data_IF_278078803316
#
_entry.id   IF_278078803316
#
_cell.length_a   1.000
_cell.length_b   1.000
_cell.length_c   1.000
_cell.angle_alpha   90.00
_cell.angle_beta   90.00
_cell.angle_gamma   90.00
#
_symmetry.space_group_name_H-M   'P 1'
#
loop_
_entity.id
_entity.type
_entity.pdbx_description
1 polymer ?
#
# COMPACT_ATOMS: atom_id res chain seq x y z
N UNK A 1 -6.05 8.67 30.00
CA UNK A 1 -7.25 8.10 28.78
C UNK A 1 -7.25 8.68 27.69
N UNK A 2 -6.81 8.40 26.21
CA UNK A 2 -6.99 8.89 24.78
C UNK A 2 -8.42 8.71 24.25
N UNK A 3 -8.66 9.48 24.42
CA UNK A 3 -9.94 9.69 23.88
C UNK A 3 -10.14 10.98 22.45
N UNK A 4 -10.80 10.67 21.37
CA UNK A 4 -10.89 11.01 20.44
C UNK A 4 -12.31 11.64 19.87
N UNK A 5 -12.64 13.01 20.14
CA UNK A 5 -13.42 13.85 19.97
C UNK A 5 -13.60 14.63 18.73
N UNK A 6 -15.14 14.34 18.31
CA UNK A 6 -14.72 15.35 17.09
C UNK A 6 -15.94 16.77 17.02
N UNK A 7 -15.36 17.35 16.19
CA UNK A 7 -16.27 19.11 16.72
C UNK A 7 -17.24 18.91 16.21
N UNK A 8 -18.09 17.96 15.48
CA UNK A 8 -19.74 17.95 15.37
C UNK A 8 -20.62 16.82 15.13
N UNK A 9 -20.72 16.36 16.70
CA UNK A 9 -21.34 15.07 16.67
C UNK A 9 -22.48 15.33 17.09
N UNK A 10 -23.60 14.76 16.71
CA UNK A 10 -24.67 14.91 17.56
C UNK A 10 -25.09 15.31 18.94
N UNK A 11 -24.16 14.64 19.95
CA UNK A 11 -23.95 14.64 21.22
C UNK A 11 -23.11 15.98 22.26
N UNK A 12 -22.23 16.35 21.12
CA UNK A 12 -21.60 18.04 21.53
C UNK A 12 -20.53 17.87 22.71
N UNK A 13 -20.00 16.39 22.77
CA UNK A 13 -19.37 16.32 24.36
C UNK A 13 -18.12 17.07 24.86
N UNK A 14 -18.08 18.09 24.10
CA UNK A 14 -16.96 19.00 24.42
C UNK A 14 -17.58 20.25 24.70
N UNK A 15 -19.21 20.26 25.10
CA UNK A 15 -19.87 21.04 26.28
C UNK A 15 -19.68 20.73 27.27
N UNK A 16 -19.64 19.27 27.58
CA UNK A 16 -19.21 18.98 28.92
C UNK A 16 -17.97 19.15 29.37
N UNK A 17 -16.80 19.02 28.63
CA UNK A 17 -15.61 19.82 29.31
C UNK A 17 -15.68 21.12 29.78
N UNK A 18 -16.21 22.02 29.34
CA UNK A 18 -16.44 23.76 29.35
C UNK A 18 -16.21 23.73 30.90
N UNK A 19 -17.25 22.93 31.82
CA UNK A 19 -17.66 22.70 33.45
C UNK A 19 -16.41 21.84 33.67
N UNK A 20 -16.33 21.17 33.42
CA UNK A 20 -14.70 20.17 33.73
C UNK A 20 -13.66 21.32 34.28
N UNK A 21 -13.59 22.33 33.17
CA UNK A 21 -11.80 22.66 32.92
C UNK A 21 -12.51 24.37 33.84
N UNK A 22 -13.06 24.58 34.30
CA UNK A 22 -13.66 25.58 35.10
C UNK A 22 -12.77 25.39 36.60
N UNK A 23 -13.15 24.01 37.15
CA UNK A 23 -12.75 23.59 38.36
C UNK A 23 -11.92 22.08 38.04
N UNK A 24 -10.57 22.19 37.73
CA UNK A 24 -9.96 20.99 37.40
C UNK A 24 -10.21 20.08 38.35
N UNK A 25 -10.34 18.79 38.88
CA UNK A 25 -10.23 17.80 39.64
C UNK A 25 -8.76 17.14 38.91
N UNK A 26 -8.41 17.08 37.94
CA UNK A 26 -7.08 16.03 37.14
C UNK A 26 -6.33 17.12 36.47
N UNK A 27 -5.14 16.99 36.72
CA UNK A 27 -4.64 17.68 35.51
C UNK A 27 -4.75 17.20 33.99
N UNK A 28 -5.15 18.20 32.95
CA UNK A 28 -5.78 18.06 31.41
C UNK A 28 -4.95 18.43 30.58
N UNK A 29 -4.54 17.17 29.86
CA UNK A 29 -4.03 17.99 28.24
C UNK A 29 -4.89 17.45 26.90
N UNK A 30 -4.73 18.79 26.06
CA UNK A 30 -6.10 17.95 25.39
C UNK A 30 -4.90 18.24 23.75
N UNK A 31 -4.93 17.06 23.05
CA UNK A 31 -4.09 17.34 21.32
C UNK A 31 -5.41 17.39 20.80
N UNK A 32 -4.84 18.39 19.57
CA UNK A 32 -5.97 18.39 18.44
C UNK A 32 -5.38 18.86 17.17
N UNK A 33 -5.79 18.45 16.37
CA UNK A 33 -4.76 18.84 14.81
C UNK A 33 -6.04 20.30 14.03
N UNK A 34 -6.63 20.33 15.22
CA UNK A 34 -7.53 21.75 14.65
C UNK A 34 -8.07 22.43 15.64
N UNK A 35 -7.67 23.87 16.09
CA UNK A 35 -8.21 24.82 16.61
C UNK A 35 -9.51 24.49 17.60
N UNK A 36 -9.51 24.76 18.62
CA UNK A 36 -11.07 25.01 19.54
C UNK A 36 -11.65 26.04 19.49
N UNK A 37 -13.01 25.98 19.92
CA UNK A 37 -13.70 27.16 19.95
C UNK A 37 -12.81 28.12 21.35
N UNK A 38 -13.60 29.50 21.33
CA UNK A 38 -13.14 30.76 21.99
C UNK A 38 -13.23 30.20 23.75
N UNK A 39 -14.47 29.41 24.32
CA UNK A 39 -14.83 29.04 25.43
C UNK A 39 -14.34 28.14 25.88
N UNK A 40 -13.33 27.07 25.41
CA UNK A 40 -13.17 26.23 25.77
C UNK A 40 -11.40 26.45 25.42
N UNK A 41 -10.69 27.35 24.75
CA UNK A 41 -9.61 27.61 24.84
C UNK A 41 -9.19 28.68 25.73
N UNK A 42 -9.67 29.54 25.99
CA UNK A 42 -9.99 30.28 27.26
C UNK A 42 -9.59 29.57 28.93
N UNK A 43 -9.73 28.80 28.90
CA UNK A 43 -9.02 27.72 30.03
C UNK A 43 -8.18 27.13 30.19
N UNK A 44 -7.58 27.20 29.37
CA UNK A 44 -6.53 26.39 28.80
C UNK A 44 -4.94 27.06 28.30
N UNK A 45 -3.80 26.74 28.56
CA UNK A 45 -2.92 27.08 27.92
C UNK A 45 -2.70 26.51 26.70
N UNK A 46 -2.58 27.49 25.40
CA UNK A 46 -2.39 26.42 24.39
C UNK A 46 -1.09 27.20 23.82
N UNK A 47 -0.64 25.61 22.93
CA UNK A 47 0.61 25.80 22.20
C UNK A 47 0.16 25.69 21.23
N UNK A 48 0.52 26.32 20.42
CA UNK A 48 -0.32 26.28 18.66
C UNK A 48 1.26 25.75 18.32
N UNK A 49 1.45 24.99 17.33
CA UNK A 49 2.44 24.25 16.61
C UNK A 49 2.10 24.72 15.14
N UNK A 50 3.01 25.18 14.67
CA UNK A 50 3.06 26.24 13.42
C UNK A 50 3.68 24.60 12.21
N UNK A 51 3.53 25.22 10.85
CA UNK A 51 3.54 24.31 10.00
C UNK A 51 5.28 24.97 10.05
N UNK A 52 6.27 23.67 9.51
CA UNK A 52 7.40 23.70 9.90
C UNK A 52 8.40 24.35 8.61
N UNK A 53 8.96 25.50 8.37
CA UNK A 53 9.95 26.18 7.74
C UNK A 53 10.67 25.14 6.89
N UNK A 54 11.47 25.09 5.62
CA UNK A 54 12.60 24.77 5.29
C UNK A 54 13.40 24.50 6.29
N UNK A 55 14.10 25.27 7.16
CA UNK A 55 14.85 25.64 7.52
C UNK A 55 14.98 24.83 9.33
N UNK A 56 13.52 24.77 9.82
CA UNK A 56 13.21 24.02 10.89
C UNK A 56 12.93 22.43 10.77
N UNK A 57 12.53 21.89 9.08
CA UNK A 57 12.55 20.80 8.93
C UNK A 57 14.30 20.28 8.91
N UNK A 58 15.35 21.49 8.50
CA UNK A 58 16.58 20.73 8.36
C UNK A 58 16.86 20.32 9.87
N UNK A 59 16.76 21.67 10.79
CA UNK A 59 17.27 21.56 12.15
C UNK A 59 16.78 20.15 12.82
N UNK A 60 15.50 20.12 12.37
CA UNK A 60 14.57 18.72 12.86
C UNK A 60 15.56 17.50 12.44
N UNK A 61 16.15 17.54 11.31
CA UNK A 61 16.73 16.11 10.49
C UNK A 61 18.67 16.32 11.54
N UNK A 62 18.65 17.49 11.39
CA UNK A 62 20.29 17.72 12.63
C UNK A 62 20.24 17.20 13.55
N UNK A 63 19.35 17.59 14.72
CA UNK A 63 18.77 17.07 15.88
C UNK A 63 18.55 15.62 16.35
N UNK A 64 18.01 15.00 15.10
CA UNK A 64 17.39 13.56 15.49
C UNK A 64 18.93 12.45 14.79
N UNK A 65 19.47 13.00 14.29
CA UNK A 65 21.02 12.21 14.16
C UNK A 65 22.46 12.61 14.77
N UNK A 66 23.36 11.81 15.31
CA UNK A 66 24.63 12.58 15.49
C UNK A 66 25.49 13.24 15.52
N UNK A 67 26.03 13.97 15.42
CA UNK A 67 26.65 15.18 14.51
C UNK A 67 27.97 13.91 13.87
N UNK A 68 28.50 12.96 13.97
CA UNK A 68 29.59 12.34 13.00
C UNK A 68 29.24 11.78 11.56
N UNK A 69 27.52 11.68 11.85
CA UNK A 69 27.18 11.16 10.82
C UNK A 69 26.62 12.06 9.48
N UNK A 70 26.31 13.32 9.92
CA UNK A 70 25.64 14.89 9.73
C UNK A 70 26.72 15.42 8.21
N UNK A 71 28.17 15.39 8.45
CA UNK A 71 28.70 15.86 7.24
C UNK A 71 29.10 15.57 6.14
N UNK A 72 28.90 14.33 6.07
CA UNK A 72 29.03 13.53 4.75
C UNK A 72 27.31 13.74 3.88
N UNK A 73 26.50 14.10 5.06
CA UNK A 73 24.72 13.85 4.52
C UNK A 73 24.20 15.04 4.21
N UNK A 74 24.86 16.20 4.39
CA UNK A 74 24.31 17.59 4.80
C UNK A 74 23.58 17.62 3.36
N UNK A 75 24.18 17.79 1.89
CA UNK A 75 23.94 17.96 1.07
C UNK A 75 22.62 17.12 0.80
N UNK A 76 22.62 15.82 1.27
CA UNK A 76 21.14 15.16 0.82
C UNK A 76 20.24 15.31 1.54
N UNK A 77 20.51 16.08 2.72
CA UNK A 77 18.98 17.06 3.43
C UNK A 77 18.25 18.14 2.81
N UNK A 78 18.97 19.25 2.12
CA UNK A 78 19.02 20.09 2.05
C UNK A 78 17.90 19.59 0.40
N UNK A 79 18.41 18.47 -0.19
CA UNK A 79 17.75 17.99 -1.66
C UNK A 79 16.57 17.25 -0.91
N UNK A 80 16.41 16.66 -0.13
CA UNK A 80 15.41 16.04 0.44
C UNK A 80 14.35 16.95 1.02
N UNK A 81 14.50 18.32 1.73
CA UNK A 81 13.49 18.96 2.13
C UNK A 81 12.96 19.88 1.06
N UNK A 82 13.83 20.02 -0.06
CA UNK A 82 13.84 20.97 -0.89
C UNK A 82 12.51 19.79 -2.21
N UNK A 83 12.70 18.57 -2.36
CA UNK A 83 11.64 17.91 -2.99
C UNK A 83 10.41 17.53 -2.27
N UNK A 84 10.53 17.43 -1.26
CA UNK A 84 9.05 17.51 0.21
C UNK A 84 8.55 18.57 0.08
N UNK A 85 8.93 20.30 -0.10
CA UNK A 85 8.54 21.11 -0.05
C UNK A 85 7.69 21.49 -1.08
N UNK A 86 8.33 20.66 -2.64
CA UNK A 86 8.18 20.48 -4.00
C UNK A 86 6.52 19.96 -4.13
N UNK A 87 6.38 18.88 -3.38
CA UNK A 87 5.39 18.04 -3.14
C UNK A 87 4.20 18.79 -2.54
N UNK A 88 4.34 19.37 -1.73
CA UNK A 88 3.73 19.83 -0.69
C UNK A 88 2.62 20.78 -0.74
N UNK A 89 3.67 21.93 -2.14
CA UNK A 89 3.03 23.21 -2.34
C UNK A 89 3.02 23.22 -4.18
N UNK A 90 2.61 21.33 -4.46
CA UNK A 90 2.30 21.44 -5.80
C UNK A 90 1.29 21.86 -5.79
N UNK A 91 0.90 22.95 -6.74
CA UNK A 91 -0.48 23.35 -7.46
C UNK A 91 -1.29 23.03 -8.49
N UNK A 92 -0.88 21.68 -9.22
CA UNK A 92 -1.62 20.91 -9.90
C UNK A 92 -2.28 19.40 -9.69
N UNK A 93 -2.61 19.61 -8.58
CA UNK A 93 -3.14 18.50 -7.74
C UNK A 93 -2.43 17.06 -7.94
N UNK A 94 -1.34 17.11 -8.60
CA UNK A 94 -0.48 15.94 -8.71
C UNK A 94 -0.25 15.30 -7.46
N UNK A 95 -0.18 15.46 -6.14
CA UNK A 95 -0.29 14.98 -4.93
C UNK A 95 -1.37 15.06 -4.15
N UNK A 96 -2.62 15.29 -4.71
CA UNK A 96 -4.04 15.82 -4.17
C UNK A 96 -5.21 14.66 -4.68
N UNK A 97 -4.58 13.26 -4.68
CA UNK A 97 -5.36 12.39 -5.35
C UNK A 97 -7.33 12.52 -4.90
N UNK A 98 -8.40 12.63 -5.74
CA UNK A 98 -8.93 13.07 -5.72
C UNK A 98 -9.85 13.85 -4.41
N UNK A 99 -8.97 15.04 -4.31
CA UNK A 99 -9.08 16.40 -3.71
C UNK A 99 -8.77 15.84 -2.40
N UNK A 100 -7.62 14.95 -1.83
CA UNK A 100 -7.52 15.03 -0.44
C UNK A 100 -5.77 15.31 -0.33
N UNK A 101 -5.88 17.06 0.13
CA UNK A 101 -4.68 17.84 -0.16
C UNK A 101 -3.79 17.57 0.93
N UNK A 102 -4.23 16.38 1.95
CA UNK A 102 -3.03 15.80 3.21
C UNK A 102 -2.64 14.81 2.92
N UNK A 103 -2.73 13.98 1.62
CA UNK A 103 -1.67 12.90 1.56
C UNK A 103 -0.73 11.86 1.79
N UNK A 104 0.45 13.40 1.70
CA UNK A 104 1.59 12.95 2.89
C UNK A 104 1.76 14.74 3.48
N UNK A 105 2.60 14.11 4.57
CA UNK A 105 3.09 14.59 5.36
C UNK A 105 4.30 14.63 5.85
N UNK A 106 4.17 15.61 7.14
CA UNK A 106 5.87 15.61 7.76
C UNK A 106 6.17 14.39 8.49
N UNK A 107 5.69 13.43 8.72
CA UNK A 107 5.93 12.08 8.81
C UNK A 107 6.54 10.89 7.75
N UNK A 108 6.01 11.30 6.47
CA UNK A 108 6.81 10.88 5.11
C UNK A 108 8.28 11.41 5.13
N UNK A 109 8.62 12.79 5.47
CA UNK A 109 9.54 13.17 5.15
C UNK A 109 10.85 13.28 6.27
N UNK A 110 9.96 12.41 7.70
CA UNK A 110 10.83 11.76 8.65
C UNK A 110 11.49 11.03 8.35
N UNK A 111 10.71 9.75 8.02
CA UNK A 111 10.87 8.10 7.39
C UNK A 111 11.92 8.72 6.39
N UNK A 112 11.56 9.26 5.15
CA UNK A 112 12.84 9.36 4.50
C UNK A 112 14.02 9.68 4.90
N UNK A 113 14.07 10.98 5.53
CA UNK A 113 15.41 11.39 6.21
C UNK A 113 15.66 10.21 6.73
N UNK A 114 14.95 10.07 7.96
CA UNK A 114 15.77 8.83 8.36
C UNK A 114 16.66 7.83 7.89
N UNK A 115 15.23 7.12 6.40
CA UNK A 115 16.24 6.04 5.82
C UNK A 115 17.22 6.83 4.62
N UNK A 116 17.69 8.06 4.43
CA UNK A 116 18.46 8.57 3.94
C UNK A 116 19.97 8.76 4.65
N UNK A 117 19.82 9.09 6.16
CA UNK A 117 20.83 8.84 6.77
C UNK A 117 21.32 7.65 7.35
N UNK A 118 20.43 6.58 7.36
CA UNK A 118 21.27 5.33 7.68
C UNK A 118 21.12 4.43 6.69
N UNK A 119 20.71 4.50 5.88
CA UNK A 119 20.47 3.36 4.39
C UNK A 119 21.47 4.06 3.14
N UNK A 120 21.88 5.19 2.65
CA UNK A 120 22.87 6.03 1.87
C UNK A 120 23.70 5.77 1.92
N UNK A 121 24.45 6.13 3.54
CA UNK A 121 25.92 6.22 3.65
C UNK A 121 26.93 4.88 2.92
N UNK A 122 25.74 3.70 2.42
CA UNK A 122 26.79 2.78 2.23
C UNK A 122 27.04 2.63 0.48
N UNK A 123 27.97 2.88 0.06
CA UNK A 123 28.65 3.49 -0.73
C UNK A 123 27.80 3.36 -2.44
N UNK A 124 27.45 1.43 -2.39
CA UNK A 124 26.58 1.07 -3.44
C UNK A 124 25.02 1.25 -3.58
N UNK A 125 24.67 2.84 -2.99
CA UNK A 125 23.10 2.86 -2.59
C UNK A 125 23.20 4.70 -3.21
N UNK A 126 24.20 4.80 -3.02
CA UNK A 126 24.51 6.96 -3.00
C UNK A 126 23.42 7.44 -4.02
N UNK A 127 22.76 6.61 -5.13
CA UNK A 127 22.11 7.27 -5.82
C UNK A 127 20.45 6.72 -6.37
N UNK A 128 20.04 5.35 -5.06
CA UNK A 128 19.09 5.01 -5.08
C UNK A 128 17.68 5.77 -4.63
N UNK A 129 16.71 5.75 -5.62
CA UNK A 129 15.83 6.49 -5.50
C UNK A 129 14.39 5.39 -4.38
N UNK A 130 14.97 4.14 -3.64
CA UNK A 130 14.16 3.72 -2.72
C UNK A 130 13.38 4.34 -1.64
N UNK A 131 14.56 5.67 -1.02
CA UNK A 131 13.46 5.56 0.54
C UNK A 131 12.45 7.03 -0.55
N UNK A 132 12.73 7.41 -1.54
CA UNK A 132 11.78 8.27 -2.29
C UNK A 132 10.71 7.94 -2.34
N UNK A 133 10.90 6.86 -3.35
CA UNK A 133 9.72 5.70 -3.98
C UNK A 133 8.62 4.93 -2.73
N UNK A 134 9.36 4.80 -1.54
CA UNK A 134 8.76 4.16 -0.74
C UNK A 134 8.06 5.04 -0.04
N UNK A 135 8.47 6.30 0.47
CA UNK A 135 7.82 7.50 1.76
C UNK A 135 6.87 8.28 0.99
N UNK A 136 7.11 8.80 -0.73
CA UNK A 136 6.56 9.17 -1.92
C UNK A 136 5.45 8.10 -2.65
N UNK A 137 5.38 7.05 -2.01
CA UNK A 137 4.00 6.15 -2.78
C UNK A 137 2.80 6.42 -3.04
N UNK A 138 2.07 5.22 -3.42
CA UNK A 138 0.45 5.22 -3.07
C UNK A 138 -0.07 6.33 -4.34
N UNK A 139 0.02 6.66 -4.98
CA UNK A 139 -0.67 7.72 -6.03
C UNK A 139 -1.24 6.65 -7.43
N UNK A 140 -2.14 6.45 -7.84
CA UNK A 140 -2.92 5.92 -9.30
C UNK A 140 -2.67 6.49 -10.25
N UNK A 141 -2.41 7.60 -10.47
CA UNK A 141 -2.49 8.66 -11.28
C UNK A 141 -0.63 8.40 -12.28
N UNK A 142 -0.56 8.59 -13.31
CA UNK A 142 0.37 8.82 -14.75
C UNK A 142 0.88 10.29 -13.93
N UNK A 143 0.09 11.27 -13.58
CA UNK A 143 0.33 12.66 -13.65
C UNK A 143 0.99 13.07 -12.75
N UNK A 144 0.43 11.86 -11.33
CA UNK A 144 1.39 11.98 -9.90
C UNK A 144 3.03 11.46 -10.32
N UNK A 145 3.38 10.78 -11.16
CA UNK A 145 4.16 9.83 -11.35
C UNK A 145 4.96 11.02 -11.90
N UNK A 146 4.55 11.45 -13.19
CA UNK A 146 5.30 12.25 -13.97
C UNK A 146 5.93 13.65 -13.69
N UNK A 147 5.05 14.18 -12.23
CA UNK A 147 5.51 15.57 -11.78
C UNK A 147 6.47 15.11 -10.76
N UNK A 148 6.46 13.93 -9.79
CA UNK A 148 7.31 13.18 -9.43
C UNK A 148 9.18 13.44 -9.95
N UNK A 149 8.53 12.41 -11.11
CA UNK A 149 9.81 13.04 -12.15
C UNK A 149 10.98 13.83 -12.55
N UNK A 150 9.47 14.98 -12.98
CA UNK A 150 10.25 16.32 -12.70
C UNK A 150 10.80 17.04 -11.75
N UNK A 151 10.44 16.59 -11.08
CA UNK A 151 11.18 17.36 -9.29
C UNK A 151 12.56 16.42 -9.30
N UNK A 152 12.39 14.93 -9.75
CA UNK A 152 13.80 14.29 -9.44
C UNK A 152 14.39 14.89 -9.94
N UNK A 153 14.47 14.94 -11.39
CA UNK A 153 15.49 15.77 -12.50
C UNK A 153 16.35 17.55 -11.98
N UNK A 154 15.03 18.08 -11.65
CA UNK A 154 15.35 19.26 -11.13
C UNK A 154 16.10 19.37 -9.79
N UNK A 155 16.01 18.35 -8.78
CA UNK A 155 16.57 18.55 -7.70
C UNK A 155 17.83 17.85 -7.19
N UNK A 156 17.89 16.52 -8.41
CA UNK A 156 18.75 15.65 -7.84
C UNK A 156 19.78 15.33 -9.08
N UNK A 157 19.94 16.19 -10.48
CA UNK A 157 20.50 16.56 -10.94
C UNK A 157 20.57 14.54 -11.71
N UNK A 158 19.17 14.27 -12.03
CA UNK A 158 19.52 12.43 -12.09
C UNK A 158 19.07 12.65 -13.70
N UNK A 159 20.14 12.12 -15.08
CA UNK A 159 19.57 11.85 -16.17
C UNK A 159 17.88 10.58 -16.42
N UNK A 160 17.66 11.29 -17.27
CA UNK A 160 16.43 10.43 -17.74
C UNK A 160 16.41 9.05 -18.02
N UNK A 161 17.62 8.41 -18.41
CA UNK A 161 18.08 6.89 -18.50
C UNK A 161 17.94 6.23 -17.01
N UNK A 162 19.06 7.38 -15.84
CA UNK A 162 19.17 6.60 -14.68
C UNK A 162 17.71 7.08 -14.11
N UNK A 163 17.12 7.65 -14.30
CA UNK A 163 15.81 7.76 -13.94
C UNK A 163 14.80 6.28 -14.27
N UNK A 164 14.63 6.42 -15.30
CA UNK A 164 13.60 5.55 -15.41
C UNK A 164 14.13 3.74 -15.57
N UNK A 165 15.73 3.52 -14.96
CA UNK A 165 16.17 2.63 -14.07
C UNK A 165 15.62 2.27 -12.87
N UNK A 166 15.45 3.95 -12.60
CA UNK A 166 15.28 3.42 -10.42
C UNK A 166 14.04 3.01 -10.62
N UNK A 167 12.54 3.96 -11.66
CA UNK A 167 11.46 3.45 -11.25
C UNK A 167 10.92 2.41 -12.11
N UNK A 168 11.53 1.59 -13.20
CA UNK A 168 12.00 0.26 -12.89
C UNK A 168 12.50 -0.77 -11.74
N UNK A 169 13.48 -0.46 -11.27
CA UNK A 169 13.86 -1.16 -10.33
C UNK A 169 12.78 -0.94 -8.89
N UNK A 170 12.45 0.33 -8.58
CA UNK A 170 11.79 0.34 -7.56
C UNK A 170 10.31 0.33 -7.74
N UNK A 171 9.38 -0.95 -7.91
CA UNK A 171 8.09 -0.96 -8.18
C UNK A 171 7.36 -0.60 -7.34
N UNK A 172 5.98 -0.74 -6.88
CA UNK A 172 5.23 -0.56 -5.65
C UNK A 172 5.30 -1.88 -5.07
N UNK A 173 5.30 -3.19 -5.94
CA UNK A 173 5.43 -4.32 -4.75
C UNK A 173 7.19 -4.79 -4.40
N UNK A 174 7.75 -3.95 -4.94
CA UNK A 174 9.56 -4.53 -4.46
C UNK A 174 9.29 -3.15 -3.24
N UNK A 175 8.89 -1.89 -3.11
CA UNK A 175 8.52 -1.40 -2.14
C UNK A 175 8.28 -1.83 -1.38
N UNK A 176 7.25 -2.55 -1.15
CA UNK A 176 6.27 -3.46 -0.01
C UNK A 176 7.25 -4.87 0.41
N UNK A 177 7.90 -5.54 -0.66
CA UNK A 177 8.89 -6.30 -0.27
C UNK A 177 9.85 -5.53 0.79
N UNK A 178 10.31 -4.71 0.20
CA UNK A 178 11.82 -4.06 1.09
C UNK A 178 10.95 -3.49 2.48
N UNK A 179 9.91 -2.94 2.56
CA UNK A 179 9.53 -2.83 3.52
C UNK A 179 9.32 -3.97 5.09
N UNK A 180 8.67 -5.30 4.37
CA UNK A 180 8.96 -6.57 4.73
C UNK A 180 9.92 -6.58 5.63
N UNK A 181 10.92 -6.66 4.27
CA UNK A 181 12.17 -7.65 4.53
C UNK A 181 12.83 -7.10 5.42
N UNK A 182 12.59 -5.14 5.50
CA UNK A 182 14.30 -4.56 6.42
C UNK A 182 14.06 -4.97 7.85
N UNK A 183 14.84 -5.63 8.23
CA UNK A 183 15.15 -5.73 9.83
C UNK A 183 15.35 -4.28 10.64
N UNK A 184 14.72 -4.60 11.25
CA UNK A 184 14.59 -2.53 12.28
C UNK A 184 16.09 -3.05 12.76
N UNK A 185 17.02 -1.48 12.26
CA UNK A 185 18.51 -1.82 12.84
C UNK A 185 18.52 -0.90 13.75
N UNK A 186 18.96 -1.28 15.21
CA UNK A 186 18.65 -0.64 16.23
C UNK A 186 20.35 -0.62 16.79
N UNK A 187 21.12 -0.47 15.78
CA UNK A 187 22.71 0.16 16.55
C UNK A 187 22.65 1.92 16.91
N UNK A 188 21.68 2.60 16.64
CA UNK A 188 21.24 3.71 17.22
C UNK A 188 19.92 3.36 18.25
N UNK A 189 19.90 3.79 19.51
CA UNK A 189 18.37 3.09 20.36
C UNK A 189 18.10 4.20 19.50
N UNK A 190 16.65 3.68 19.41
CA UNK A 190 15.20 4.87 19.53
C UNK A 190 14.42 4.96 18.24
N UNK A 191 14.94 4.58 17.17
CA UNK A 191 14.90 5.12 15.62
C UNK A 191 14.10 3.92 14.79
N UNK A 192 12.84 3.30 15.18
CA UNK A 192 12.32 3.00 13.74
C UNK A 192 11.91 4.21 12.76
N UNK A 193 13.37 3.26 11.53
CA UNK A 193 13.19 4.22 10.38
C UNK A 193 11.86 3.78 9.60
N UNK A 194 11.21 2.81 9.60
CA UNK A 194 10.42 2.44 8.92
C UNK A 194 8.58 2.26 9.42
N UNK A 195 7.74 2.68 8.53
CA UNK A 195 6.67 2.75 9.25
C UNK A 195 5.90 1.52 8.82
N UNK A 196 4.84 0.99 9.28
CA UNK A 196 3.83 0.04 8.85
C UNK A 196 3.34 0.11 7.51
N UNK A 197 3.03 -0.62 6.55
CA UNK A 197 2.66 -0.17 5.15
C UNK A 197 1.02 -0.26 4.75
N UNK A 198 0.85 1.05 3.89
CA UNK A 198 -0.96 0.59 3.47
C UNK A 198 -0.86 0.77 2.07
N UNK A 199 -1.10 -0.94 2.23
CA UNK A 199 -1.53 -1.29 0.72
C UNK A 199 -2.94 -0.11 0.17
N UNK A 200 -2.79 0.13 -0.84
CA UNK A 200 -4.02 1.27 -1.50
C UNK A 200 -4.72 0.45 -2.81
N UNK A 201 -5.46 -0.31 -2.63
CA UNK A 201 -5.96 -1.19 -3.96
C UNK A 201 -6.85 -1.04 -4.49
N UNK A 202 -6.52 -1.08 -6.15
CA UNK A 202 -6.93 -0.40 -6.94
C UNK A 202 -8.79 -1.01 -6.80
N UNK A 203 -8.62 -2.27 -7.01
CA UNK A 203 -9.97 -2.96 -6.82
C UNK A 203 -10.19 -3.57 -5.27
N UNK A 204 -11.04 -4.19 -4.68
CA UNK A 204 -11.10 -4.96 -3.41
C UNK A 204 -9.74 -5.62 -3.90
N UNK A 205 -9.44 -6.79 -4.35
CA UNK A 205 -8.60 -8.13 -3.83
C UNK A 205 -7.59 -8.20 -5.29
N UNK A 206 -7.23 -6.32 -5.79
CA UNK A 206 -5.85 -6.18 -6.31
C UNK A 206 -4.38 -6.53 -5.18
N UNK A 207 -4.57 -6.14 -4.41
CA UNK A 207 -3.83 -6.68 -3.59
C UNK A 207 -3.17 -8.47 -3.20
N UNK A 208 -3.59 -8.90 -3.41
CA UNK A 208 -3.71 -10.25 -4.11
C UNK A 208 -2.65 -10.68 -4.86
N UNK A 209 -2.58 -10.05 -5.71
CA UNK A 209 -1.01 -9.63 -6.87
C UNK A 209 0.08 -9.82 -5.94
N UNK A 210 0.32 -9.45 -4.61
CA UNK A 210 1.23 -9.53 -3.72
C UNK A 210 1.55 -11.12 -3.29
N UNK A 211 0.45 -12.30 -2.99
CA UNK A 211 0.57 -13.17 -2.98
C UNK A 211 1.19 -14.03 -4.23
N UNK A 212 0.85 -13.87 -5.26
CA UNK A 212 1.06 -14.41 -6.25
C UNK A 212 2.95 -14.42 -6.52
N UNK A 213 3.08 -12.57 -6.21
CA UNK A 213 4.78 -12.62 -6.24
C UNK A 213 5.29 -13.29 -5.30
N UNK A 214 4.68 -13.98 -4.23
CA UNK A 214 5.38 -14.57 -3.34
C UNK A 214 5.67 -13.30 -1.99
N UNK A 215 5.42 -12.53 -1.60
CA UNK A 215 5.67 -11.33 -0.86
C UNK A 215 4.89 -11.83 0.02
N UNK A 216 3.73 -12.14 0.19
CA UNK A 216 2.96 -12.49 1.10
C UNK A 216 2.68 -13.99 0.95
N UNK A 217 2.54 -14.90 1.95
CA UNK A 217 2.29 -16.08 2.17
C UNK A 217 1.79 -16.43 3.38
N UNK A 218 1.56 -17.81 3.52
CA UNK A 218 1.20 -18.49 4.32
C UNK A 218 1.95 -18.41 5.92
N UNK A 219 3.00 -17.50 6.05
CA UNK A 219 3.41 -17.59 7.10
C UNK A 219 2.92 -16.19 7.83
N UNK A 220 2.41 -15.26 7.00
CA UNK A 220 1.87 -14.26 7.69
C UNK A 220 0.20 -14.42 8.32
N UNK A 221 -0.34 -13.43 8.88
CA UNK A 221 -1.55 -13.75 9.72
C UNK A 221 -2.15 -12.67 8.88
N UNK A 222 -3.60 -13.10 8.35
CA UNK A 222 -4.58 -12.55 7.52
C UNK A 222 -6.06 -12.28 8.17
N UNK A 223 -6.31 -11.04 8.82
CA UNK A 223 -7.29 -10.81 9.64
C UNK A 223 -8.51 -9.92 8.47
N UNK A 224 -9.88 -10.14 8.57
CA UNK A 224 -10.80 -9.57 7.89
C UNK A 224 -11.85 -9.37 8.37
N UNK A 225 -12.06 -8.25 8.01
CA UNK A 225 -13.34 -7.72 9.07
C UNK A 225 -14.63 -8.39 8.77
N UNK A 226 -15.39 -8.67 9.47
CA UNK A 226 -16.49 -9.39 8.90
C UNK A 226 -17.71 -7.88 8.41
N UNK A 227 -17.99 -8.58 7.37
CA UNK A 227 -19.26 -8.14 6.20
C UNK A 227 -20.81 -8.19 6.94
N UNK A 228 -20.24 -9.30 8.06
CA UNK A 228 -21.77 -9.99 8.79
C UNK A 228 -22.62 -8.71 9.42
N UNK A 229 -23.89 -8.07 9.13
CA UNK A 229 -24.91 -7.28 9.99
C UNK A 229 -24.72 -7.62 11.58
N UNK A 230 -24.69 -8.97 11.63
CA UNK A 230 -24.68 -9.45 12.82
C UNK A 230 -23.08 -9.32 13.70
N UNK A 231 -22.41 -9.54 13.26
CA UNK A 231 -20.86 -9.45 13.50
C UNK A 231 -20.37 -7.85 13.69
N UNK A 232 -20.70 -6.94 12.79
CA UNK A 232 -20.51 -5.84 13.03
C UNK A 232 -20.58 -4.92 13.93
N UNK A 233 -21.58 -4.81 14.63
CA UNK A 233 -21.81 -4.34 15.99
C UNK A 233 -21.47 -5.29 17.45
N UNK A 234 -20.81 -6.55 17.07
CA UNK A 234 -20.63 -7.67 17.96
C UNK A 234 -18.82 -6.78 18.65
N UNK A 235 -18.58 -6.06 19.57
CA UNK A 235 -17.52 -6.12 20.47
C UNK A 235 -16.49 -6.93 20.68
N UNK A 236 -17.20 -8.49 20.69
CA UNK A 236 -16.44 -9.60 20.72
C UNK A 236 -15.54 -9.80 19.83
N UNK A 237 -16.25 -9.73 18.47
CA UNK A 237 -15.34 -10.05 16.96
C UNK A 237 -14.62 -8.84 17.04
N UNK A 238 -14.15 -7.71 17.76
CA UNK A 238 -12.98 -6.80 17.62
C UNK A 238 -12.32 -6.93 18.96
N UNK A 239 -12.26 -7.54 19.98
CA UNK A 239 -11.64 -7.88 21.33
C UNK A 239 -10.76 -9.60 20.31
N UNK A 240 -11.67 -9.96 19.68
CA UNK A 240 -10.93 -11.48 19.39
C UNK A 240 -9.40 -10.63 18.10
N UNK A 241 -10.06 -9.92 17.27
CA UNK A 241 -8.70 -9.48 16.68
C UNK A 241 -8.24 -8.59 17.09
N UNK A 242 -8.16 -7.72 17.73
CA UNK A 242 -7.27 -7.23 18.91
C UNK A 242 -6.59 -8.05 19.48
N UNK A 243 -6.76 -9.14 20.04
CA UNK A 243 -5.79 -10.04 21.30
C UNK A 243 -5.00 -10.81 20.05
N UNK A 244 -5.66 -11.44 18.76
CA UNK A 244 -4.37 -11.92 17.46
C UNK A 244 -3.59 -10.85 17.34
N UNK A 245 -3.59 -9.95 16.93
CA UNK A 245 -2.63 -8.55 16.97
C UNK A 245 -1.49 -8.28 17.91
N UNK A 246 -2.25 -8.34 19.73
CA UNK A 246 -1.11 -8.29 20.41
C UNK A 246 -0.06 -9.76 20.23
N UNK A 247 -0.84 -10.87 20.09
CA UNK A 247 -0.18 -12.22 19.93
C UNK A 247 0.99 -12.04 18.86
N UNK A 248 0.46 -11.87 17.64
CA UNK A 248 1.25 -11.23 16.42
C UNK A 248 2.62 -10.16 16.52
N UNK A 249 2.18 -9.26 17.54
CA UNK A 249 2.85 -8.44 17.98
C UNK A 249 3.87 -9.03 18.94
N UNK A 250 3.65 -9.49 20.16
CA UNK A 250 4.69 -10.46 21.08
C UNK A 250 5.43 -11.33 20.30
N UNK A 251 4.95 -12.22 18.76
CA UNK A 251 6.03 -13.29 18.32
C UNK A 251 6.64 -12.48 17.16
N UNK A 252 6.43 -10.97 17.26
CA UNK A 252 6.66 -10.76 15.74
C UNK A 252 6.44 -11.52 14.30
N UNK A 253 5.42 -11.80 13.99
CA UNK A 253 4.62 -12.39 12.68
C UNK A 253 3.84 -11.17 12.41
N UNK A 254 4.18 -10.66 11.11
CA UNK A 254 3.31 -9.74 10.19
C UNK A 254 2.19 -10.09 9.96
N UNK A 255 1.20 -8.68 10.27
CA UNK A 255 -0.45 -9.09 10.14
C UNK A 255 -0.76 -8.43 9.10
N UNK A 256 -2.05 -8.60 8.34
CA UNK A 256 -2.54 -8.02 7.22
C UNK A 256 -4.40 -7.58 7.75
N UNK A 257 -4.14 -6.49 7.51
CA UNK A 257 -5.84 -6.02 8.43
C UNK A 257 -6.48 -5.55 7.06
N UNK A 258 -7.46 -5.90 6.99
CA UNK A 258 -8.43 -5.58 5.87
C UNK A 258 -9.35 -5.25 6.33
N UNK A 259 -10.15 -4.07 6.09
CA UNK A 259 -11.87 -4.02 6.78
C UNK A 259 -11.93 -4.12 7.98
N UNK A 260 -11.01 -3.20 8.98
CA UNK A 260 -11.04 -3.53 9.89
C UNK A 260 -10.79 -2.03 10.86
N UNK A 261 -11.66 -1.32 10.08
CA UNK A 261 -11.66 0.59 10.63
C UNK A 261 -11.91 0.57 12.56
N UNK A 262 -12.74 -0.15 12.88
CA UNK A 262 -13.23 -0.24 14.10
C UNK A 262 -12.12 -0.42 15.33
N UNK A 263 -11.04 -1.35 14.88
CA UNK A 263 -10.25 -1.67 16.16
C UNK A 263 -8.64 -0.70 15.67
N UNK A 264 -8.74 0.65 14.31
CA UNK A 264 -7.75 1.08 14.30
C UNK A 264 -7.56 2.08 15.54
N UNK A 265 -8.33 2.99 15.56
CA UNK A 265 -8.51 3.63 17.24
C UNK A 265 -7.61 2.86 18.54
N UNK A 266 -7.94 2.08 18.63
CA UNK A 266 -7.80 1.12 19.42
C UNK A 266 -6.15 0.57 19.58
N UNK A 267 -5.69 0.18 18.08
CA UNK A 267 -4.01 0.27 17.76
C UNK A 267 -3.31 1.42 17.87
N UNK A 268 -3.54 3.01 18.27
CA UNK A 268 -2.90 3.51 17.84
C UNK A 268 -1.61 4.00 18.35
N UNK A 269 -1.57 3.39 19.72
CA UNK A 269 0.34 3.76 19.86
C UNK A 269 0.84 2.77 19.01
N UNK A 270 0.46 1.52 18.50
CA UNK A 270 1.37 0.89 17.83
C UNK A 270 1.36 1.49 16.45
N UNK A 271 0.19 1.53 15.82
CA UNK A 271 0.63 2.28 14.31
C UNK A 271 1.31 3.51 14.07
N UNK A 272 1.53 4.69 15.23
CA UNK A 272 2.52 5.51 15.70
C UNK A 272 3.60 5.17 15.88
N UNK A 273 3.54 3.78 15.82
CA UNK A 273 5.11 3.57 16.07
C UNK A 273 5.49 4.13 17.73
N UNK A 274 4.84 4.76 18.39
CA UNK A 274 5.17 5.30 20.10
C UNK A 274 5.67 3.85 20.84
N UNK A 275 6.59 3.65 21.03
CA UNK A 275 7.50 2.02 21.46
C UNK A 275 8.28 3.01 22.87
N UNK A 276 7.71 2.32 23.99
CA UNK A 276 8.44 2.43 25.00
C UNK A 276 9.59 0.91 25.30
N UNK A 277 10.92 1.72 25.05
CA UNK A 277 11.83 0.55 25.99
C UNK A 277 12.30 1.04 27.12
N UNK A 278 11.44 -0.62 27.74
CA UNK A 278 11.86 -1.06 28.98
C UNK A 278 13.26 -1.08 29.26
N UNK A 279 13.83 -1.38 30.93
CA UNK A 279 15.10 -1.64 31.02
C UNK A 279 15.47 -3.56 30.67
N UNK A 280 14.75 -3.65 30.63
CA UNK A 280 14.68 -5.23 29.87
C UNK A 280 15.35 -5.10 28.16
N UNK A 281 15.40 -3.89 27.91
CA UNK A 281 15.87 -3.84 26.24
C UNK A 281 14.39 -4.10 24.91
N UNK A 282 13.85 -4.94 25.89
CA UNK A 282 12.20 -4.73 25.07
C UNK A 282 11.62 -3.55 24.94
N UNK A 283 10.96 -3.78 23.74
CA UNK A 283 9.85 -2.18 23.37
C UNK A 283 8.10 -2.92 23.76
N UNK A 284 7.50 -1.99 24.30
CA UNK A 284 6.11 -2.18 24.57
C UNK A 284 5.63 -0.50 23.78
N UNK A 285 4.28 -1.13 23.85
CA UNK A 285 3.27 -0.12 23.24
C UNK A 285 2.03 -0.17 24.01
N UNK A 286 1.28 0.74 24.16
CA UNK A 286 -0.55 0.77 24.39
C UNK A 286 -1.29 -0.04 23.81
N UNK A 287 -2.02 -0.71 24.08
CA UNK A 287 -3.54 -0.93 23.49
C UNK A 287 -4.73 -1.23 23.81
N UNK A 288 -5.51 -0.45 22.99
CA UNK A 288 -6.90 0.15 23.84
C UNK A 288 -8.25 -1.44 24.03
N UNK A 289 -8.76 -1.63 24.93
CA UNK A 289 -9.57 -2.47 24.94
C UNK A 289 -10.69 -2.25 25.52
N UNK A 290 -11.55 -1.68 24.74
CA UNK A 290 -12.58 -1.17 25.35
C UNK A 290 -12.25 0.18 26.19
N UNK A 291 -12.87 -0.04 27.43
CA UNK A 291 -12.68 1.19 28.25
C UNK A 291 -11.55 0.79 28.88
N UNK A 292 -10.75 -0.06 28.86
CA UNK A 292 -9.15 -0.44 29.59
C UNK A 292 -8.05 -0.50 28.38
N UNK A 293 -6.85 -0.49 28.96
CA UNK A 293 -5.72 -0.48 28.17
C UNK A 293 -4.58 -1.39 28.41
N UNK A 294 -3.47 -2.08 27.51
CA UNK A 294 -2.67 -2.90 28.40
C UNK A 294 -1.11 -2.41 27.80
N UNK A 295 -0.80 -2.48 28.17
CA UNK A 295 0.98 -2.60 27.71
C UNK A 295 1.16 -4.02 26.85
N UNK A 296 1.98 -3.79 25.90
CA UNK A 296 1.74 -5.10 25.08
C UNK A 296 3.21 -4.79 24.16
N UNK A 297 4.14 -5.98 24.41
CA UNK A 297 5.38 -6.04 23.88
C UNK A 297 5.19 -5.98 22.83
N UNK A 298 6.55 -5.25 21.95
CA UNK A 298 6.25 -5.08 20.64
C UNK A 298 7.94 -5.83 19.97
N UNK A 299 7.68 -6.95 19.36
CA UNK A 299 9.01 -7.80 18.44
C UNK A 299 9.45 -6.46 17.58
N UNK A 300 10.89 -6.51 17.12
CA UNK A 300 11.50 -5.62 16.64
C UNK A 300 10.83 -5.98 14.57
N UNK A 301 10.98 -7.35 14.71
CA UNK A 301 10.50 -7.84 13.51
C UNK A 301 8.80 -7.48 13.07
N UNK A 302 8.28 -7.34 14.17
CA UNK A 302 6.67 -7.33 13.62
C UNK A 302 6.47 -6.00 12.70
N UNK A 303 5.57 -6.46 11.86
CA UNK A 303 4.87 -5.60 10.57
C UNK A 303 3.47 -5.77 10.35
N UNK A 304 3.04 -4.84 9.93
CA UNK A 304 1.27 -4.43 9.60
C UNK A 304 1.71 -4.11 8.10
N UNK A 305 0.65 -4.29 7.68
CA UNK A 305 0.16 -4.18 6.61
C UNK A 305 -1.59 -3.74 6.67
N UNK A 306 -1.32 -2.74 6.58
CA UNK A 306 -3.40 -2.60 6.13
C UNK A 306 -3.27 -1.94 4.59
N UNK A 307 -4.55 -2.91 4.32
CA UNK A 307 -5.03 -2.65 3.12
C UNK A 307 -6.40 -1.92 2.96
N UNK A 308 -6.26 -0.80 1.96
CA UNK A 308 -7.02 -0.20 1.98
C UNK A 308 -7.67 0.11 0.34
N UNK A 309 -9.55 0.26 0.10
CA UNK A 309 -9.13 0.48 -1.67
C UNK A 309 -8.89 1.81 -1.68
N UNK A 310 -8.71 2.28 -3.08
CA UNK A 310 -8.52 3.47 -3.77
C UNK A 310 -9.50 4.82 -3.40
N UNK A 311 -10.85 4.00 -3.37
CA UNK A 311 -11.89 5.08 -3.08
C UNK A 311 -11.71 5.72 -1.52
N UNK A 312 -11.47 4.76 -1.02
CA UNK A 312 -11.69 5.53 0.75
C UNK A 312 -10.03 6.33 1.06
N UNK A 313 -8.94 5.75 0.58
CA UNK A 313 -7.69 6.08 0.57
C UNK A 313 -7.60 7.77 0.35
N UNK A 314 -8.19 7.91 -0.81
CA UNK A 314 -7.75 9.20 -1.42
C UNK A 314 -9.14 9.72 -1.30
N UNK A 315 -10.01 9.35 -0.96
CA UNK A 315 -11.71 10.17 -0.46
C UNK A 315 -10.68 11.68 0.29
N UNK A 316 -11.60 12.80 0.21
CA UNK A 316 -11.02 13.97 0.96
C UNK A 316 -11.19 13.81 2.78
N UNK A 317 -12.64 12.83 2.92
CA UNK A 317 -13.10 12.78 4.28
C UNK A 317 -11.96 11.60 5.00
N UNK A 318 -10.82 11.25 4.14
CA UNK A 318 -9.71 10.08 5.03
C UNK A 318 -8.96 11.10 5.89
N UNK A 319 -8.98 10.12 7.14
CA UNK A 319 -8.34 10.66 8.22
C UNK A 319 -6.80 10.89 8.28
N UNK A 320 -6.79 12.34 7.89
CA UNK A 320 -4.86 12.45 7.76
C UNK A 320 -4.28 11.75 8.39
N UNK A 321 -4.83 11.84 9.97
CA UNK A 321 -3.67 11.29 11.00
C UNK A 321 -3.47 9.95 10.81
N UNK A 322 -4.46 9.14 9.76
CA UNK A 322 -4.69 7.84 9.70
C UNK A 322 -3.44 7.18 8.64
N UNK A 323 -3.79 8.16 7.21
CA UNK A 323 -3.12 8.30 6.40
C UNK A 323 -1.58 8.27 6.55
N UNK A 324 -1.00 9.41 7.65
CA UNK A 324 0.36 9.63 7.38
C UNK A 324 1.03 8.32 8.12
N UNK A 325 0.22 7.57 9.36
CA UNK A 325 1.18 6.78 9.87
C UNK A 325 1.46 5.83 9.35
N UNK A 326 1.09 5.52 8.22
CA UNK A 326 1.74 4.48 6.92
C UNK A 326 2.76 4.74 5.56
N UNK A 327 3.55 3.88 5.42
CA UNK A 327 4.14 4.30 4.18
C UNK A 327 3.03 3.61 3.15
N UNK A 328 2.71 4.43 1.95
CA UNK A 328 1.54 3.44 1.17
C UNK A 328 2.07 4.02 -0.44
N UNK A 329 1.50 2.43 -0.66
CA UNK A 329 2.09 1.92 -1.93
C UNK A 329 0.36 1.63 -2.72
N UNK A 330 0.30 2.18 -3.38
CA UNK A 330 -0.61 2.00 -4.77
C UNK A 330 -0.77 0.63 -5.95
N UNK A 331 -1.69 -0.49 -5.80
CA UNK A 331 -1.42 -1.67 -6.43
C UNK A 331 -2.36 -2.03 -7.17
N UNK A 332 -2.18 -1.80 -8.22
CA UNK A 332 -3.23 -2.70 -9.44
C UNK A 332 -2.76 -3.87 -10.22
N UNK A 333 -3.30 -4.52 -10.81
CA UNK A 333 -2.83 -5.42 -11.85
C UNK A 333 -1.86 -5.03 -13.33
N UNK A 334 -2.01 -4.05 -13.62
CA UNK A 334 -1.49 -3.11 -14.21
C UNK A 334 -0.42 -2.81 -13.83
N UNK A 335 0.16 -2.15 -12.63
CA UNK A 335 1.23 -1.31 -12.35
C UNK A 335 2.21 -2.78 -11.82
N UNK A 336 1.37 -3.80 -11.54
CA UNK A 336 2.40 -5.06 -10.96
C UNK A 336 2.80 -5.77 -11.91
N UNK A 337 2.34 -5.40 -13.49
CA UNK A 337 2.39 -6.43 -14.26
C UNK A 337 4.10 -6.24 -14.70
N UNK A 338 4.80 -7.35 -14.64
CA UNK A 338 6.04 -7.43 -15.22
C UNK A 338 6.39 -6.25 -16.01
N UNK A 339 7.33 -5.85 -16.63
CA UNK A 339 7.95 -5.06 -17.53
C UNK A 339 8.16 -6.23 -19.13
N UNK A 340 8.47 -6.82 -18.49
CA UNK A 340 8.28 -8.53 -19.76
C UNK A 340 7.07 -8.63 -20.35
N UNK A 341 6.67 -8.19 -19.96
CA UNK A 341 4.91 -8.48 -19.93
C UNK A 341 4.24 -7.35 -20.56
N UNK A 342 4.80 -6.32 -20.33
CA UNK A 342 3.82 -4.57 -20.59
C UNK A 342 3.44 -5.00 -22.73
N UNK A 343 3.73 -5.47 -23.25
CA UNK A 343 3.41 -5.57 -24.46
C UNK A 343 1.90 -6.30 -24.88
N UNK A 344 1.83 -7.65 -24.11
CA UNK A 344 0.82 -8.74 -23.83
C UNK A 344 -1.01 -7.80 -23.35
N UNK A 345 -1.04 -7.17 -22.40
CA UNK A 345 -2.19 -6.62 -22.37
C UNK A 345 -3.35 -6.15 -23.62
N UNK A 346 -2.62 -5.71 -24.46
CA UNK A 346 -3.20 -5.41 -26.20
C UNK A 346 -3.38 -6.87 -26.72
N UNK A 347 -2.67 -7.92 -26.10
CA UNK A 347 -2.81 -8.84 -27.08
C UNK A 347 -4.10 -9.72 -26.19
N UNK A 348 -4.30 -9.84 -25.11
CA UNK A 348 -5.13 -10.24 -23.93
C UNK A 348 -6.50 -9.11 -24.43
N UNK A 349 -6.44 -8.12 -24.79
CA UNK A 349 -7.68 -7.34 -25.27
C UNK A 349 -8.28 -7.41 -25.95
N UNK A 350 -7.73 -7.95 -27.51
CA UNK A 350 -7.69 -8.32 -28.34
C UNK A 350 -8.55 -9.64 -28.86
N UNK A 351 -8.06 -10.57 -27.94
CA UNK A 351 -8.71 -11.90 -27.52
C UNK A 351 -10.23 -11.82 -26.80
N UNK A 352 -10.16 -11.44 -25.83
CA UNK A 352 -11.16 -11.09 -25.03
C UNK A 352 -11.99 -9.85 -25.76
N UNK A 353 -11.89 -9.01 -26.64
CA UNK A 353 -12.70 -8.44 -27.20
C UNK A 353 -13.61 -9.56 -28.79
N UNK A 354 -12.21 -10.16 -29.57
CA UNK A 354 -13.15 -11.54 -30.50
C UNK A 354 -13.98 -12.47 -29.24
N UNK A 355 -13.89 -12.44 -28.48
CA UNK A 355 -14.55 -13.46 -27.80
C UNK A 355 -15.68 -12.95 -26.93
N UNK A 356 -15.94 -12.02 -26.85
CA UNK A 356 -16.61 -10.93 -26.01
C UNK A 356 -18.60 -11.49 -25.60
N UNK A 357 -18.51 -12.29 -26.90
CA UNK A 357 -20.13 -12.94 -26.80
C UNK A 357 -19.87 -14.35 -25.71
N UNK A 358 -18.78 -15.26 -26.09
CA UNK A 358 -18.88 -16.28 -25.48
C UNK A 358 -18.50 -16.34 -23.78
N UNK A 359 -18.52 -14.96 -23.37
CA UNK A 359 -17.73 -15.23 -21.63
C UNK A 359 -18.53 -13.95 -20.92
N UNK A 360 -18.39 -13.79 -19.78
CA UNK A 360 -19.43 -13.32 -19.29
C UNK A 360 -18.53 -12.33 -18.12
N UNK A 361 -18.36 -10.75 -18.92
CA UNK A 361 -17.49 -9.37 -17.73
C UNK A 361 -16.04 -9.92 -17.72
N UNK A 362 -15.58 -10.33 -19.04
CA UNK A 362 -14.15 -10.70 -19.29
C UNK A 362 -12.77 -9.36 -19.23
N UNK A 363 -13.65 -8.22 -19.44
CA UNK A 363 -13.04 -6.74 -19.30
C UNK A 363 -11.83 -5.98 -18.84
N UNK A 364 -12.34 -6.28 -17.58
CA UNK A 364 -11.62 -6.35 -16.21
C UNK A 364 -10.56 -7.15 -15.78
N UNK A 365 -10.20 -8.38 -16.47
CA UNK A 365 -9.27 -9.33 -15.91
C UNK A 365 -8.04 -9.90 -17.06
N UNK A 366 -7.95 -8.83 -17.50
CA UNK A 366 -6.54 -9.11 -18.62
C UNK A 366 -5.40 -9.01 -18.06
N UNK A 367 -4.87 -7.92 -16.93
CA UNK A 367 -3.54 -7.63 -16.43
C UNK A 367 -3.68 -8.95 -15.70
N UNK A 368 -4.23 -9.25 -14.81
CA UNK A 368 -4.77 -10.19 -13.54
C UNK A 368 -4.79 -11.76 -13.75
N UNK A 369 -5.06 -12.14 -15.65
CA UNK A 369 -4.87 -13.27 -16.23
C UNK A 369 -3.39 -13.33 -16.22
N UNK A 370 -2.61 -12.02 -16.71
CA UNK A 370 -1.49 -12.26 -17.63
C UNK A 370 -0.70 -12.95 -16.28
N UNK A 371 -1.02 -11.40 -14.96
CA UNK A 371 -0.22 -12.35 -13.71
C UNK A 371 -0.55 -13.29 -13.21
N UNK A 372 -1.43 -14.10 -13.14
CA UNK A 372 -1.94 -15.43 -12.94
C UNK A 372 -1.10 -16.26 -13.56
N UNK A 373 -0.89 -15.93 -15.37
CA UNK A 373 -0.03 -17.15 -15.78
C UNK A 373 1.81 -16.77 -15.68
N UNK A 374 1.95 -15.95 -15.59
CA UNK A 374 3.50 -15.80 -15.05
C UNK A 374 3.77 -16.55 -13.85
N UNK A 375 2.66 -16.16 -12.55
CA UNK A 375 3.03 -16.93 -11.41
C UNK A 375 3.09 -18.24 -11.48
N UNK A 376 2.13 -18.83 -12.11
CA UNK A 376 2.01 -20.44 -12.67
C UNK A 376 2.90 -20.44 -13.43
N UNK A 377 3.59 -20.02 -14.13
CA UNK A 377 5.13 -21.07 -15.43
C UNK A 377 6.31 -20.09 -14.33
N UNK A 378 6.23 -19.14 -13.36
CA UNK A 378 7.17 -19.41 -12.46
C UNK A 378 7.21 -20.34 -11.42
N UNK A 379 6.59 -20.96 -11.10
CA UNK A 379 6.08 -22.08 -10.03
C UNK A 379 6.12 -23.58 -10.33
N UNK A 380 6.35 -23.72 -11.89
CA UNK A 380 6.79 -25.03 -13.14
C UNK A 380 7.80 -25.43 -12.78
N UNK A 381 7.89 -26.64 -12.04
CA UNK A 381 9.28 -27.57 -11.80
C UNK A 381 9.92 -27.46 -12.84
N UNK A 382 11.41 -26.95 -12.94
CA UNK A 382 12.07 -26.28 -14.03
C UNK A 382 12.62 -28.29 -13.36
N UNK A 383 13.29 -29.07 -14.91
CA UNK A 383 13.48 -30.24 -14.69
C UNK A 383 15.53 -30.22 -13.63
N UNK A 384 15.94 -29.60 -13.21
CA UNK A 384 16.75 -29.59 -12.65
C UNK A 384 16.41 -29.89 -10.71
N UNK A 385 17.21 -31.27 -10.36
CA UNK A 385 17.23 -31.88 -8.74
C UNK A 385 17.00 -30.62 -7.79
N UNK A 386 16.03 -30.36 -6.79
CA UNK A 386 16.62 -30.76 -5.40
C UNK A 386 16.60 -28.99 -4.85
N UNK A 387 15.80 -28.80 -4.29
CA UNK A 387 15.39 -28.05 -3.68
C UNK A 387 14.05 -27.20 -3.17
N UNK A 388 13.29 -28.22 -2.03
CA UNK A 388 12.31 -27.83 -0.79
C UNK A 388 13.05 -26.15 -0.22
N UNK A 389 13.16 -24.99 -1.07
CA UNK A 389 12.93 -23.84 -0.72
C UNK A 389 11.77 -23.31 -1.43
N UNK A 390 10.80 -22.58 -0.70
CA UNK A 390 10.21 -21.66 -1.06
C UNK A 390 10.30 -20.44 -1.26
N UNK A 391 11.58 -20.58 -2.63
CA UNK A 391 11.81 -19.04 -3.53
C UNK A 391 10.96 -18.50 -3.64
N UNK A 392 10.56 -17.07 -3.69
CA UNK A 392 9.69 -16.14 -4.09
C UNK A 392 9.99 -16.39 -5.79
N UNK A 393 8.79 -16.72 -6.39
CA UNK A 393 8.59 -16.79 -7.73
C UNK A 393 9.32 -15.18 -8.38
N UNK A 394 10.66 -15.47 -9.13
CA UNK A 394 10.73 -14.33 -9.92
C UNK A 394 10.07 -14.37 -10.93
N UNK A 395 8.71 -13.35 -11.12
CA UNK A 395 7.94 -13.00 -12.20
C UNK A 395 8.92 -12.38 -13.22
N UNK A 396 10.17 -11.57 -13.24
CA UNK A 396 10.21 -10.88 -13.73
C UNK A 396 11.44 -11.21 -15.22
N UNK A 397 11.38 -12.94 -15.00
CA UNK A 397 12.38 -13.66 -15.98
C UNK A 397 11.49 -14.85 -16.61
N UNK A 398 10.01 -14.41 -16.39
CA UNK A 398 9.53 -15.15 -17.33
C UNK A 398 8.84 -14.55 -18.45
N UNK A 399 9.27 -15.82 -19.78
CA UNK A 399 8.72 -15.06 -20.83
C UNK A 399 8.09 -16.20 -21.51
N UNK A 400 6.91 -15.73 -22.25
CA UNK A 400 6.11 -16.35 -23.24
C UNK A 400 6.47 -16.14 -24.97
N UNK A 401 6.15 -17.13 -25.67
CA UNK A 401 5.98 -17.07 -26.76
C UNK A 401 4.38 -16.90 -26.83
N UNK A 402 4.38 -15.84 -27.50
CA UNK A 402 2.88 -15.54 -28.14
C UNK A 402 1.89 -16.54 -28.75
N UNK A 403 1.83 -17.62 -29.49
CA UNK A 403 1.57 -18.12 -29.50
C UNK A 403 1.05 -19.96 -28.39
N UNK A 404 2.28 -19.73 -27.30
CA UNK A 404 2.07 -20.08 -25.83
C UNK A 404 1.17 -19.01 -25.08
N UNK A 405 0.90 -17.90 -25.13
CA UNK A 405 0.61 -17.45 -24.22
C UNK A 405 -0.90 -17.68 -24.26
N UNK A 406 -1.33 -16.92 -25.88
CA UNK A 406 -2.65 -17.20 -26.20
C UNK A 406 -3.03 -18.76 -25.91
N UNK A 407 -2.62 -19.66 -26.11
CA UNK A 407 -2.88 -20.91 -25.55
C UNK A 407 -3.54 -20.94 -24.31
N UNK A 408 -2.63 -20.71 -23.55
CA UNK A 408 -2.82 -20.72 -21.93
C UNK A 408 -3.86 -19.74 -21.67
N UNK A 409 -3.98 -18.46 -22.49
CA UNK A 409 -5.12 -17.40 -22.20
C UNK A 409 -6.91 -18.19 -22.25
N UNK A 410 -6.27 -18.63 -23.50
CA UNK A 410 -7.83 -19.88 -23.73
C UNK A 410 -8.05 -20.91 -22.94
N UNK A 411 -7.02 -21.68 -22.43
CA UNK A 411 -7.26 -22.43 -21.14
C UNK A 411 -7.61 -21.85 -20.07
N UNK A 412 -6.89 -20.77 -19.47
CA UNK A 412 -7.79 -20.13 -18.26
C UNK A 412 -8.87 -19.70 -18.52
N UNK A 413 -9.53 -19.23 -19.81
CA UNK A 413 -10.58 -18.66 -19.51
C UNK A 413 -11.85 -19.56 -20.12
N UNK A 414 -11.77 -21.16 -20.68
CA UNK A 414 -12.48 -21.32 -20.74
C UNK A 414 -13.77 -22.28 -19.53
N UNK A 415 -13.65 -22.09 -18.54
CA UNK A 415 -14.38 -22.72 -17.31
C UNK A 415 -15.22 -21.17 -17.46
N UNK A 416 -14.79 -20.05 -17.90
CA UNK A 416 -15.87 -18.71 -17.56
C UNK A 416 -16.88 -18.77 -19.16
N UNK A 417 -16.73 -19.79 -20.13
CA UNK A 417 -17.07 -20.11 -21.25
C UNK A 417 -18.81 -20.03 -21.14
N UNK A 418 -19.02 -19.77 -21.55
CA UNK A 418 -20.87 -19.94 -22.05
C UNK A 418 -21.02 -21.01 -22.70
N UNK A 419 -21.38 -22.02 -22.11
CA UNK A 419 -21.13 -23.39 -22.65
C UNK A 419 -22.49 -23.53 -23.85
N UNK A 420 -23.72 -22.80 -23.45
CA UNK A 420 -24.61 -22.65 -24.70
C UNK A 420 -24.29 -21.64 -26.02
N UNK A 421 -23.74 -20.50 -26.11
CA UNK A 421 -22.98 -19.84 -27.09
C UNK A 421 -22.24 -20.48 -27.88
N UNK A 422 -21.16 -21.70 -27.02
CA UNK A 422 -20.38 -22.46 -27.71
C UNK A 422 -21.14 -23.37 -28.83
N UNK A 423 -22.39 -24.34 -28.20
CA UNK A 423 -22.61 -25.38 -29.13
C UNK A 423 -24.10 -24.54 -29.92
N UNK A 424 -24.42 -23.45 -29.90
CA UNK A 424 -25.02 -22.61 -30.90
C UNK A 424 -23.97 -22.42 -32.02
N UNK A 425 -22.82 -21.94 -32.07
CA UNK A 425 -21.72 -21.99 -32.53
C UNK A 425 -21.66 -23.18 -33.46
N UNK A 426 -20.96 -23.91 -32.95
CA UNK A 426 -21.09 -25.38 -32.88
C UNK A 426 -21.84 -25.65 -34.38
N UNK A 427 -23.42 -25.80 -33.66
CA UNK A 427 -24.40 -25.97 -34.57
C UNK A 427 -24.74 -25.22 -35.85
N UNK A 428 -24.24 -23.53 -35.73
CA UNK A 428 -24.34 -22.71 -36.91
C UNK A 428 -23.44 -23.02 -37.89
N UNK A 429 -21.78 -23.78 -37.39
CA UNK A 429 -21.38 -24.26 -38.48
C UNK A 429 -21.21 -25.28 -38.77
N UNK A 430 -21.83 -26.26 -38.38
CA UNK A 430 -21.87 -27.57 -38.84
C UNK A 430 -23.19 -27.32 -40.33
N UNK A 431 -24.09 -26.23 -39.49
CA UNK A 431 -25.26 -25.77 -40.31
C UNK A 431 -24.89 -25.19 -42.02
N UNK A 432 -24.23 -24.33 -41.60
CA UNK A 432 -23.42 -23.65 -43.19
C UNK A 432 -22.30 -24.80 -43.49
N UNK A 433 -21.98 -25.67 -42.73
CA UNK A 433 -21.09 -26.71 -43.45
C UNK A 433 -22.06 -27.47 -44.09
N UNK A 434 -23.02 -27.83 -44.06
CA UNK A 434 -24.20 -28.44 -44.01
C UNK A 434 -24.55 -27.82 -45.80
N UNK A 435 -25.18 -26.50 -45.75
CA UNK A 435 -25.58 -25.72 -46.91
C UNK A 435 -24.83 -25.46 -47.68
N UNK A 436 -23.05 -25.18 -47.62
CA UNK A 436 -22.62 -25.42 -48.46
C UNK A 436 -22.02 -26.93 -49.28
N UNK A 437 -22.21 -28.16 -48.67
CA UNK A 437 -21.98 -29.34 -48.92
C UNK A 437 -23.39 -29.38 -50.32
N UNK A 438 -24.64 -29.07 -49.43
CA UNK A 438 -25.95 -29.16 -50.47
C UNK A 438 -25.61 -28.31 -51.58
N UNK A 439 -24.87 -26.91 -51.59
CA UNK A 439 -24.97 -26.41 -52.72
C UNK A 439 -23.92 -27.15 -53.43
N UNK A 440 -22.69 -27.50 -53.38
CA UNK A 440 -21.78 -28.70 -54.34
C UNK A 440 -22.78 -29.57 -54.78
N UNK A 441 -23.42 -30.15 -54.25
CA UNK A 441 -24.44 -31.51 -55.11
C UNK A 441 -25.40 -31.19 -55.94
N UNK A 442 -25.53 -29.59 -56.27
CA UNK A 442 -26.59 -28.74 -57.38
C UNK A 442 -25.44 -28.73 -58.78
N UNK A 443 -24.34 -29.36 -58.92
CA UNK A 443 -23.40 -29.03 -59.83
C UNK A 443 -23.00 -30.07 -60.53
N UNK A 444 -23.66 -31.55 -60.46
CA UNK A 444 -23.53 -32.86 -61.13
C UNK A 444 -24.70 -33.33 -61.48
N UNK A 445 -25.15 -33.39 -62.30
CA UNK A 445 -26.12 -34.19 -63.42
C UNK A 445 -25.92 -34.02 -64.56
N UNK A 446 -25.59 -35.16 -65.45
CA UNK A 446 -25.29 -35.44 -66.88
C UNK A 446 -26.31 -35.68 -67.78
N UNK A 447 -25.75 -34.63 -68.74
CA UNK A 447 -26.31 -34.91 -70.46
C UNK A 447 -27.15 -33.50 -70.26
#
# INVERSE_FOLDING_TARGET
>A
MTTMFGRAIQFNPLKILHHLLEHPKIAFVGISNWTLDAAKMNRMIIHSIPNMSSKDLENTVKSMFKKDVLACITRNIESTVKIYEQIIQDKTDAFKPNGNKHFFGARDFYSLAGHQVVVLPQPAEKKSLEGYLRNFGGFAETKSREQLRKIFVYTLNLEEDELNKQFKLWTPVRCIQSNLTRKTITNNASLQIHRHCMVISDENYSWQSLLDYGILNYKHIFLFGSCFPHDTYSNIANYSYLNKIIDCMDTGKTVILNNLDNIYESLYDMLNQRYQQRPSGDNYCRVALGTESRDCRVDPNFRCIVVVNKQDAYSPNMPIAFLSRFEKQFISYRNVLPANFEKYPYLAENMTKTCRNYFVDIIKTQSFSLLCLAAQKATEPQDSKDNEQTETPHLEDVNFDEAQLKEKLLDLFRPLCRPEEIVTKKIGEDVQFHSLVKKKKKWFSPF
#
